data_IF_620169202045
#
_entry.id   IF_620169202045
#
_cell.length_a   1.000
_cell.length_b   1.000
_cell.length_c   1.000
_cell.angle_alpha   90.00
_cell.angle_beta   90.00
_cell.angle_gamma   90.00
#
_symmetry.space_group_name_H-M   'P 1'
#
loop_
_entity.id
_entity.type
_entity.pdbx_description
1 polymer ?
#
# COMPACT_ATOMS: atom_id res chain seq x y z
N UNK A 1 -9.55 -11.96 -0.45
CA UNK A 1 -8.76 -12.53 -0.24
C UNK A 1 -7.31 -11.76 -0.21
N UNK A 2 -7.19 -11.42 -1.75
CA UNK A 2 -6.31 -10.61 -2.00
C UNK A 2 -6.23 -9.12 -0.53
N UNK A 3 -6.88 -8.58 -0.47
CA UNK A 3 -7.58 -7.86 0.64
C UNK A 3 -6.15 -8.14 2.26
N UNK A 4 -6.46 -9.23 2.45
CA UNK A 4 -6.22 -9.96 3.74
C UNK A 4 -4.30 -9.69 3.39
N UNK A 5 -4.26 -10.39 2.30
CA UNK A 5 -2.23 -10.27 2.14
C UNK A 5 -1.44 -9.07 1.99
N UNK A 6 -2.70 -8.08 1.16
CA UNK A 6 -2.09 -6.81 0.99
C UNK A 6 -2.22 -6.09 2.24
N UNK A 7 -3.56 -6.50 3.39
CA UNK A 7 -3.24 -6.17 5.25
C UNK A 7 -2.47 -6.36 5.72
N UNK A 8 -1.96 -7.73 5.49
CA UNK A 8 -0.92 -8.23 6.55
C UNK A 8 0.75 -8.19 5.74
N UNK A 9 0.67 -7.76 4.54
CA UNK A 9 1.94 -7.07 3.94
C UNK A 9 1.93 -5.92 4.40
N UNK A 10 1.25 -4.94 4.65
CA UNK A 10 1.33 -3.23 4.88
C UNK A 10 1.72 -3.64 6.36
N UNK A 11 0.47 -3.90 6.96
CA UNK A 11 1.23 -4.06 8.43
C UNK A 11 2.46 -4.68 8.75
N UNK A 12 3.35 -5.58 8.08
CA UNK A 12 4.25 -5.78 7.92
C UNK A 12 5.78 -4.69 7.86
N UNK A 13 4.94 -4.38 6.64
CA UNK A 13 6.09 -2.93 6.07
C UNK A 13 6.05 -1.98 7.18
N UNK A 14 4.88 -1.66 8.06
CA UNK A 14 4.89 -0.73 9.29
C UNK A 14 5.12 -0.91 10.66
N UNK A 15 5.94 -2.19 10.13
CA UNK A 15 6.91 -2.94 11.75
C UNK A 15 6.05 -3.33 12.70
N UNK A 16 4.34 -3.46 12.23
CA UNK A 16 3.43 -4.03 12.97
C UNK A 16 3.36 -5.58 12.73
N UNK A 17 2.94 -6.14 13.95
CA UNK A 17 2.08 -7.60 13.69
C UNK A 17 0.83 -7.68 13.85
N UNK A 18 0.94 -8.38 12.04
CA UNK A 18 -0.49 -8.93 11.85
C UNK A 18 -1.18 -9.87 12.45
N UNK A 19 -2.12 -9.02 13.38
CA UNK A 19 -3.06 -9.89 14.24
C UNK A 19 -4.02 -10.24 13.91
N UNK A 20 -5.07 -11.13 14.46
CA UNK A 20 -6.31 -11.25 14.33
C UNK A 20 -7.20 -9.79 14.47
N UNK A 21 -6.44 -9.19 15.20
CA UNK A 21 -7.08 -7.70 15.76
C UNK A 21 -6.83 -6.67 15.01
N UNK A 22 -5.77 -6.37 14.23
CA UNK A 22 -5.21 -5.54 13.39
C UNK A 22 -5.56 -5.75 12.38
N UNK A 23 -5.89 -6.89 11.67
CA UNK A 23 -6.00 -7.11 10.20
C UNK A 23 -8.29 -6.77 10.58
N UNK A 24 -8.58 -7.05 11.20
CA UNK A 24 -10.00 -7.05 11.31
C UNK A 24 -10.32 -5.42 11.74
N UNK A 25 -9.49 -4.81 11.97
CA UNK A 25 -9.50 -3.35 12.07
C UNK A 25 -9.09 -2.65 10.95
N UNK A 26 -8.30 -2.65 10.32
CA UNK A 26 -7.68 -2.57 8.98
C UNK A 26 -9.19 -2.56 8.15
N UNK A 27 -9.51 -3.91 7.66
CA UNK A 27 -10.11 -4.29 6.64
C UNK A 27 -11.74 -3.80 7.38
N UNK A 28 -12.14 -2.79 8.69
CA UNK A 28 -13.52 -3.05 9.11
C UNK A 28 -14.29 -4.55 8.63
N UNK A 29 -13.48 -5.54 9.80
CA UNK A 29 -14.67 -6.55 9.40
C UNK A 29 -14.31 -7.24 10.73
N UNK A 30 -15.45 -8.30 11.19
CA UNK A 30 -15.62 -8.81 12.39
C UNK A 30 -14.35 -9.99 12.62
N UNK A 31 -13.42 -10.11 13.33
CA UNK A 31 -12.55 -10.91 14.11
C UNK A 31 -12.60 -12.66 14.01
N UNK A 32 -13.95 -12.84 13.66
CA UNK A 32 -14.26 -14.29 13.31
C UNK A 32 -14.06 -14.64 12.21
N UNK A 33 -14.54 -13.68 11.09
CA UNK A 33 -14.27 -13.51 9.46
C UNK A 33 -12.87 -13.35 9.13
N UNK A 34 -12.15 -12.68 10.06
CA UNK A 34 -10.55 -12.89 10.00
C UNK A 34 -10.07 -14.00 10.23
N UNK A 35 -10.54 -14.96 11.19
CA UNK A 35 -9.91 -16.18 11.59
C UNK A 35 -10.19 -17.12 10.47
N UNK A 36 -11.47 -17.20 10.20
CA UNK A 36 -12.21 -17.88 9.43
C UNK A 36 -11.16 -18.12 7.79
N UNK A 37 -10.75 -16.38 7.49
CA UNK A 37 -9.83 -16.08 6.14
C UNK A 37 -8.68 -16.61 6.52
N UNK A 38 -7.99 -16.54 7.72
CA UNK A 38 -6.66 -16.81 7.64
C UNK A 38 -6.27 -18.32 7.62
N UNK A 39 -7.56 -18.95 8.26
CA UNK A 39 -7.45 -20.66 8.16
C UNK A 39 -7.51 -21.22 6.35
N UNK A 40 -7.93 -20.46 5.82
CA UNK A 40 -8.60 -20.44 4.31
C UNK A 40 -7.02 -20.56 3.50
N UNK A 41 -6.45 -19.08 4.19
CA UNK A 41 -5.02 -18.29 3.34
C UNK A 41 -4.01 -19.58 3.92
N UNK A 42 -3.94 -19.98 5.23
CA UNK A 42 -3.23 -21.00 5.37
C UNK A 42 -3.10 -22.46 4.50
N UNK A 43 -4.50 -22.77 4.43
CA UNK A 43 -5.17 -23.88 3.29
C UNK A 43 -4.10 -23.98 1.82
N UNK A 44 -4.03 -22.69 1.66
CA UNK A 44 -3.58 -22.12 0.28
C UNK A 44 -1.99 -22.32 -0.02
N UNK A 45 -1.53 -22.50 1.35
CA UNK A 45 0.18 -21.69 1.61
C UNK A 45 0.36 -20.57 0.99
N UNK A 46 -0.80 -19.41 1.46
CA UNK A 46 -0.22 -18.32 1.19
C UNK A 46 0.22 -17.87 2.79
N UNK A 47 -0.10 -18.01 4.28
CA UNK A 47 0.53 -17.48 5.12
C UNK A 47 0.65 -18.66 6.21
N UNK A 48 1.64 -18.22 6.81
CA UNK A 48 1.80 -19.26 8.06
C UNK A 48 1.21 -18.47 9.11
N UNK A 49 0.24 -19.35 9.97
CA UNK A 49 -0.09 -19.25 10.99
C UNK A 49 -0.14 -20.09 12.22
N UNK A 50 0.29 -19.58 13.30
CA UNK A 50 0.70 -20.61 14.87
C UNK A 50 -0.61 -19.84 15.63
N UNK A 51 -1.23 -20.88 16.34
CA UNK A 51 -2.44 -20.47 17.12
C UNK A 51 -2.05 -19.42 17.92
N UNK A 52 -2.48 -18.30 18.40
CA UNK A 52 -2.47 -17.20 19.08
C UNK A 52 -1.00 -16.32 18.90
N UNK A 53 -0.81 -16.46 17.29
CA UNK A 53 0.71 -15.60 16.79
C UNK A 53 0.31 -14.55 15.96
N UNK A 54 1.03 -13.82 15.34
CA UNK A 54 1.05 -12.83 14.58
C UNK A 54 0.85 -14.03 13.35
N UNK A 55 0.13 -13.23 12.12
CA UNK A 55 0.06 -14.08 10.87
C UNK A 55 1.54 -13.77 10.16
N UNK A 56 1.97 -14.62 8.88
CA UNK A 56 3.08 -14.11 8.50
C UNK A 56 2.86 -14.62 7.16
N UNK A 57 2.94 -13.78 5.76
CA UNK A 57 3.39 -14.04 4.50
C UNK A 57 4.16 -15.09 4.16
N UNK A 58 3.73 -16.25 3.62
CA UNK A 58 4.85 -17.07 2.78
C UNK A 58 5.25 -16.62 1.71
N UNK A 59 6.33 -17.00 0.98
CA UNK A 59 6.95 -15.96 -0.31
C UNK A 59 5.89 -15.91 -1.45
N UNK A 60 5.00 -17.13 -1.20
CA UNK A 60 3.85 -16.73 -2.30
C UNK A 60 3.01 -16.11 -2.33
N UNK A 61 2.23 -15.80 -0.61
CA UNK A 61 1.48 -15.30 -0.37
C UNK A 61 2.01 -13.53 -0.33
N UNK A 62 3.28 -13.46 -0.23
CA UNK A 62 3.89 -11.90 -0.37
C UNK A 62 4.26 -11.21 -1.69
N UNK A 63 4.35 -12.46 -3.22
CA UNK A 63 4.46 -12.62 -4.42
C UNK A 63 2.98 -12.43 -4.74
N UNK A 64 1.48 -12.52 -4.14
CA UNK A 64 0.12 -12.33 -4.52
C UNK A 64 -0.36 -11.00 -4.04
N UNK A 65 0.32 -10.58 -2.69
CA UNK A 65 0.10 -9.19 -2.00
C UNK A 65 0.93 -8.29 -2.58
N UNK A 66 2.05 -8.35 -3.54
CA UNK A 66 2.66 -7.34 -3.84
C UNK A 66 1.82 -7.22 -5.26
N UNK A 67 1.66 -7.90 -5.72
CA UNK A 67 1.12 -8.02 -7.23
C UNK A 67 -0.60 -6.77 -6.79
N UNK A 68 -0.97 -6.83 -6.48
CA UNK A 68 -2.38 -6.14 -5.51
C UNK A 68 -1.94 -4.94 -5.33
N UNK A 69 -0.74 -4.76 -4.39
CA UNK A 69 -0.24 -3.32 -4.43
C UNK A 69 0.19 -2.55 -5.43
N UNK A 70 0.64 -3.59 -6.36
CA UNK A 70 1.29 -2.67 -7.82
C UNK A 70 0.27 -2.58 -8.23
N UNK A 71 -0.62 -3.13 -8.56
CA UNK A 71 -1.71 -2.67 -9.55
C UNK A 71 -2.58 -1.36 -8.89
N UNK A 72 -2.85 -1.67 -7.28
CA UNK A 72 -3.60 -0.30 -6.84
C UNK A 72 -2.56 0.76 -6.81
N UNK A 73 -1.10 1.27 -6.99
CA UNK A 73 -0.34 2.20 -7.13
C UNK A 73 -0.06 2.86 -8.40
N UNK A 74 0.09 1.80 -9.53
CA UNK A 74 -0.13 1.76 -10.95
C UNK A 74 -1.67 2.60 -11.31
N UNK A 75 -2.83 2.04 -10.89
CA UNK A 75 -3.84 2.62 -11.19
C UNK A 75 -4.15 4.08 -10.67
N UNK A 76 -3.85 4.33 -9.23
CA UNK A 76 -3.74 5.53 -8.45
C UNK A 76 -2.88 6.43 -9.37
N UNK A 77 -1.61 6.20 -9.76
CA UNK A 77 -0.72 7.21 -10.73
C UNK A 77 -1.82 7.20 -12.13
N UNK A 78 -1.98 6.59 -12.52
CA UNK A 78 -2.69 6.45 -13.62
C UNK A 78 -4.09 7.39 -13.75
N UNK A 79 -5.39 7.03 -12.74
CA UNK A 79 -6.10 7.80 -12.51
C UNK A 79 -6.18 9.37 -12.07
N UNK A 80 -4.90 9.45 -11.27
CA UNK A 80 -4.28 11.08 -11.03
C UNK A 80 -4.01 11.84 -12.56
N UNK A 81 -3.19 10.91 -13.40
CA UNK A 81 -2.24 11.76 -14.52
C UNK A 81 -3.27 11.97 -15.69
N UNK A 82 -3.87 10.84 -15.90
CA UNK A 82 -5.36 10.71 -17.37
C UNK A 82 -6.53 11.19 -16.98
N UNK A 83 -6.75 11.15 -15.65
CA UNK A 83 -8.35 11.18 -15.56
C UNK A 83 -8.43 12.47 -14.33
N UNK A 84 -7.64 13.05 -13.75
CA UNK A 84 -7.14 14.16 -12.92
C UNK A 84 -8.18 13.97 -11.62
N UNK A 85 -7.97 13.00 -11.28
CA UNK A 85 -8.57 12.31 -9.78
C UNK A 85 -7.43 13.47 -8.93
N UNK A 86 -8.02 13.96 -7.87
CA UNK A 86 -7.05 14.18 -6.59
C UNK A 86 -6.81 13.54 -5.94
N UNK A 87 -5.29 13.45 -5.60
CA UNK A 87 -4.96 12.42 -4.77
C UNK A 87 -5.34 12.51 -3.24
N UNK A 88 -6.15 12.86 -3.05
CA UNK A 88 -7.08 12.78 -1.60
C UNK A 88 -8.38 11.49 -2.03
N UNK A 89 -8.78 11.54 -3.66
CA UNK A 89 -9.98 11.15 -4.07
C UNK A 89 -9.38 9.68 -4.28
N UNK A 90 -8.13 9.25 -5.07
CA UNK A 90 -7.95 8.34 -6.50
C UNK A 90 -7.92 7.15 -5.15
N UNK A 91 -7.29 7.06 -4.09
CA UNK A 91 -7.23 5.52 -3.33
C UNK A 91 -8.42 5.08 -3.50
N UNK A 92 -9.35 5.26 -3.48
CA UNK A 92 -10.85 4.92 -3.32
C UNK A 92 -11.26 4.03 -4.36
N UNK A 93 -11.09 4.92 -5.73
CA UNK A 93 -11.36 4.27 -7.01
C UNK A 93 -10.27 3.28 -7.61
N UNK A 94 -8.85 3.22 -6.72
CA UNK A 94 -7.86 2.04 -7.36
C UNK A 94 -8.13 0.83 -6.12
N UNK A 95 -8.76 1.05 -5.07
CA UNK A 95 -9.31 0.10 -4.20
C UNK A 95 -10.28 -1.04 -4.87
N UNK A 96 -10.82 -0.44 -5.93
CA UNK A 96 -12.16 -0.64 -6.30
C UNK A 96 -11.82 -1.53 -7.38
N UNK A 97 -10.93 -1.02 -8.35
CA UNK A 97 -10.51 -2.02 -9.44
C UNK A 97 -9.29 -1.98 -9.40
N UNK A 98 -7.91 -2.30 -8.52
CA UNK A 98 -7.19 -3.43 -8.27
C UNK A 98 -6.76 -4.74 -8.30
N UNK A 99 -8.32 -5.71 -7.52
CA UNK A 99 -8.61 -7.06 -8.09
C UNK A 99 -9.03 -7.51 -9.46
N UNK A 100 -9.55 -6.70 -10.12
CA UNK A 100 -10.21 -6.77 -11.26
C UNK A 100 -9.54 -6.70 -12.99
N UNK A 101 -8.75 -6.27 -12.64
CA UNK A 101 -7.61 -5.89 -14.00
C UNK A 101 -6.92 -6.84 -13.83
N UNK A 102 -6.26 -7.40 -15.76
CA UNK A 102 -5.44 -8.73 -16.05
C UNK A 102 -3.79 -8.13 -15.96
N UNK A 103 -3.11 -8.86 -15.73
CA UNK A 103 -1.97 -8.31 -15.98
C UNK A 103 -1.48 -7.54 -17.15
N UNK A 104 -2.06 -8.34 -19.03
CA UNK A 104 -2.14 -7.23 -19.55
C UNK A 104 -2.41 -5.82 -19.63
N UNK A 105 -3.66 -5.72 -18.95
CA UNK A 105 -3.93 -4.21 -18.73
C UNK A 105 -3.28 -3.36 -17.95
N UNK A 106 -2.43 -4.17 -16.66
CA UNK A 106 -1.59 -3.57 -15.65
C UNK A 106 -0.10 -2.99 -16.70
N UNK A 107 0.01 -4.35 -17.14
CA UNK A 107 1.52 -3.98 -18.38
C UNK A 107 1.28 -2.74 -19.42
N UNK A 108 0.16 -2.40 -19.55
CA UNK A 108 -0.22 -1.06 -20.65
C UNK A 108 -0.39 -0.01 -19.68
N UNK A 109 -0.79 -0.19 -18.34
CA UNK A 109 -0.84 1.26 -17.46
C UNK A 109 0.74 1.59 -17.49
N UNK A 110 1.50 0.23 -16.99
CA UNK A 110 3.05 0.84 -16.68
C UNK A 110 3.34 1.58 -17.52
N UNK A 111 3.49 1.15 -18.80
CA UNK A 111 4.07 1.28 -19.90
C UNK A 111 3.52 2.91 -20.33
N UNK A 112 2.26 3.14 -20.28
CA UNK A 112 2.21 4.05 -20.88
C UNK A 112 2.37 5.25 -19.30
N UNK A 113 2.59 5.31 -18.52
CA UNK A 113 3.09 5.87 -17.48
C UNK A 113 4.57 6.12 -17.38
N UNK A 114 5.15 5.26 -18.38
CA UNK A 114 7.11 5.41 -18.56
C UNK A 114 7.80 4.95 -17.66
N UNK A 115 7.22 3.83 -17.19
CA UNK A 115 7.72 2.30 -16.03
C UNK A 115 7.91 3.56 -14.56
N UNK A 116 6.54 3.90 -13.95
CA UNK A 116 7.43 4.74 -13.23
C UNK A 116 7.44 3.97 -11.86
N UNK A 117 8.37 4.87 -10.35
CA UNK A 117 8.68 3.53 -9.56
C UNK A 117 8.02 4.19 -8.38
N UNK A 118 7.44 5.30 -8.50
CA UNK A 118 6.59 5.35 -7.16
C UNK A 118 5.31 5.91 -7.46
N UNK A 119 4.02 6.05 -6.53
CA UNK A 119 2.93 6.54 -6.82
C UNK A 119 2.55 7.74 -6.64
N UNK A 120 1.17 8.57 -6.80
CA UNK A 120 1.32 10.10 -6.33
C UNK A 120 1.44 10.40 -4.89
N UNK A 121 1.48 9.48 -4.06
CA UNK A 121 1.71 9.93 -2.78
C UNK A 121 3.16 9.36 -2.48
N UNK A 122 3.88 8.88 -3.22
CA UNK A 122 5.33 8.93 -3.11
C UNK A 122 5.76 7.22 -2.82
N UNK A 123 4.86 6.10 -2.73
CA UNK A 123 5.12 4.62 -2.32
C UNK A 123 5.91 4.11 -3.39
N UNK A 124 6.17 2.95 -3.10
CA UNK A 124 7.40 2.77 -4.02
C UNK A 124 6.59 1.52 -4.94
N UNK A 125 6.31 2.16 -6.34
CA UNK A 125 5.83 0.39 -7.24
C UNK A 125 6.29 -0.64 -7.28
N UNK A 126 6.05 -1.73 -6.43
CA UNK A 126 6.72 -2.95 -6.39
C UNK A 126 7.14 -3.37 -8.40
N UNK A 127 8.18 -3.88 -8.58
CA UNK A 127 8.17 -4.66 -9.59
C UNK A 127 7.11 -5.69 -10.10
N UNK A 128 7.02 -6.29 -11.17
CA UNK A 128 6.23 -7.58 -11.90
C UNK A 128 6.69 -8.79 -11.23
N UNK A 129 8.36 -8.93 -10.45
CA UNK A 129 8.80 -9.88 -10.17
C UNK A 129 8.51 -9.96 -8.66
N UNK A 130 7.61 -8.88 -8.00
CA UNK A 130 7.55 -8.91 -6.56
C UNK A 130 8.49 -7.78 -5.99
N UNK A 131 9.47 -7.43 -6.35
CA UNK A 131 10.77 -6.79 -5.77
C UNK A 131 9.66 -5.27 -5.27
N UNK A 132 10.08 -5.07 -3.88
CA UNK A 132 9.99 -3.41 -3.56
C UNK A 132 11.50 -2.70 -3.27
N UNK A 133 11.62 -1.51 -3.46
CA UNK A 133 12.74 -0.74 -3.43
C UNK A 133 12.63 -0.84 -2.01
N UNK A 134 14.36 -1.24 -1.61
CA UNK A 134 14.02 -0.06 0.09
C UNK A 134 14.75 1.05 -0.04
N UNK A 135 13.95 1.84 0.84
CA UNK A 135 13.73 3.34 0.68
C UNK A 135 13.80 3.58 2.52
N UNK A 136 15.35 3.57 2.87
CA UNK A 136 15.38 3.94 4.18
C UNK A 136 15.18 5.53 4.28
N UNK A 137 13.90 5.96 5.12
CA UNK A 137 12.76 7.26 5.46
C UNK A 137 13.30 7.42 7.12
N UNK A 138 13.46 8.47 7.13
CA UNK A 138 13.02 9.30 8.59
C UNK A 138 11.67 9.63 8.54
N UNK A 139 10.85 9.59 9.84
CA UNK A 139 9.85 10.43 9.95
C UNK A 139 9.85 11.80 10.43
N UNK A 140 9.10 12.42 9.85
CA UNK A 140 9.20 14.27 9.90
C UNK A 140 9.37 14.32 11.28
N UNK A 141 9.15 13.06 12.48
CA UNK A 141 8.95 13.88 13.67
C UNK A 141 10.38 13.33 14.25
N UNK A 142 11.30 13.02 13.88
CA UNK A 142 12.33 12.84 14.08
C UNK A 142 13.12 13.72 14.17
N UNK A 143 13.59 14.68 12.79
CA UNK A 143 14.15 15.79 12.55
C UNK A 143 14.34 16.79 13.80
N UNK A 144 16.01 17.65 13.85
CA UNK A 144 16.05 17.99 14.87
C UNK A 144 15.62 20.04 14.17
N UNK A 145 14.52 20.89 15.43
CA UNK A 145 14.44 22.04 14.81
C UNK A 145 15.33 22.87 13.68
N UNK A 146 15.37 23.07 12.76
CA UNK A 146 16.08 24.15 11.65
C UNK A 146 16.87 22.93 10.68
N UNK A 147 16.36 21.75 10.69
CA UNK A 147 17.06 20.95 9.86
C UNK A 147 16.27 20.87 8.66
N UNK A 148 16.84 20.32 7.55
CA UNK A 148 15.60 20.45 6.20
C UNK A 148 15.67 18.95 5.92
N UNK A 149 14.79 19.06 5.55
CA UNK A 149 14.60 17.33 4.53
C UNK A 149 13.32 17.70 2.87
N UNK A 150 13.52 16.84 2.29
CA UNK A 150 12.55 16.68 1.56
C UNK A 150 11.45 15.57 2.14
N UNK A 151 10.32 15.99 1.82
CA UNK A 151 9.03 14.98 1.24
C UNK A 151 8.87 13.53 0.55
N UNK A 152 9.38 12.29 0.71
CA UNK A 152 9.33 11.31 0.18
C UNK A 152 7.84 10.18 -0.20
N UNK A 153 7.41 10.30 1.08
CA UNK A 153 5.95 9.99 1.03
C UNK A 153 5.30 10.49 2.27
N UNK A 154 3.83 10.45 1.86
CA UNK A 154 2.99 10.63 2.77
C UNK A 154 1.92 9.50 2.62
N UNK A 155 1.31 8.66 4.26
CA UNK A 155 0.35 7.80 3.91
C UNK A 155 -0.96 8.92 3.24
N UNK A 156 -1.46 7.75 2.84
CA UNK A 156 -2.79 7.99 1.82
C UNK A 156 -4.15 7.69 2.81
N UNK A 157 -4.49 6.83 4.10
CA UNK A 157 -5.20 6.35 4.74
C UNK A 157 -6.38 7.08 5.28
N UNK A 158 -6.44 8.31 5.10
CA UNK A 158 -7.13 9.71 5.87
C UNK A 158 -7.23 10.57 4.48
N UNK A 159 -8.01 10.60 3.74
CA UNK A 159 -8.36 12.18 3.18
C UNK A 159 -8.76 13.06 3.55
N UNK A 160 -8.97 13.15 4.49
CA UNK A 160 -8.83 14.47 5.53
C UNK A 160 -7.33 14.90 5.92
N UNK A 161 -6.72 14.33 5.90
CA UNK A 161 -5.41 14.62 6.34
C UNK A 161 -4.41 14.47 4.70
N UNK A 162 -4.86 14.00 4.03
CA UNK A 162 -4.10 14.40 2.60
C UNK A 162 -4.96 15.47 2.29
N UNK A 163 -5.71 16.43 2.44
CA UNK A 163 -6.74 17.69 1.99
C UNK A 163 -5.83 18.42 2.44
N UNK A 164 -5.75 18.35 4.14
CA UNK A 164 -5.07 19.53 4.63
C UNK A 164 -3.37 19.71 4.40
N UNK A 165 -2.91 18.31 4.29
CA UNK A 165 -1.46 18.26 3.91
C UNK A 165 -1.22 19.11 2.93
N UNK A 166 -2.02 18.95 2.06
CA UNK A 166 -2.13 19.39 0.36
C UNK A 166 -2.38 21.10 0.69
N UNK A 167 -2.92 21.54 1.14
CA UNK A 167 -3.11 23.00 1.77
C UNK A 167 -2.17 23.72 2.09
N UNK A 168 -1.46 23.20 2.64
CA UNK A 168 -0.24 23.77 3.15
C UNK A 168 1.08 23.32 2.45
N UNK A 169 0.57 22.68 1.23
CA UNK A 169 1.97 22.34 0.35
C UNK A 169 2.71 21.24 0.60
N UNK A 170 2.27 20.35 1.38
CA UNK A 170 3.15 19.14 1.55
C UNK A 170 2.75 17.75 0.71
N UNK A 171 3.66 18.20 -0.13
CA UNK A 171 3.37 17.00 -1.33
C UNK A 171 4.78 15.97 -1.06
N UNK A 172 4.64 15.03 -1.80
CA UNK A 172 5.90 14.11 -2.18
C UNK A 172 6.76 15.15 -2.79
N UNK A 173 8.58 15.36 -2.70
CA UNK A 173 9.26 15.82 -3.39
C UNK A 173 9.27 17.76 -2.42
N UNK A 174 8.14 17.79 -1.83
CA UNK A 174 8.64 19.27 -0.92
C UNK A 174 9.35 19.46 -0.11
N UNK A 175 9.95 19.90 0.16
CA UNK A 175 11.11 20.47 1.05
C UNK A 175 10.34 21.25 1.99
N UNK A 176 10.92 20.36 3.49
CA UNK A 176 10.30 21.49 4.83
C UNK A 176 11.79 21.51 5.73
N UNK A 177 11.18 22.93 6.55
CA UNK A 177 12.78 23.11 7.44
C UNK A 177 12.07 23.44 8.85
#
# INVERSE_FOLDING_TARGET
MEDYLKTIYRLSEDGQRATTQAIAERLAVAAPSVTGMIKRLAELHLVDHQRYHSVRLTPAGQKAALEVVRHHRLLELYLAEALGYSWDEVHEEAERLEHTISEEFEARIDAALGFPTTDPHGDPIPSIEGAVPAIALDRLTALAVGESARVSRVADDDPDKLRYLGSIGLYPEATVR
#
